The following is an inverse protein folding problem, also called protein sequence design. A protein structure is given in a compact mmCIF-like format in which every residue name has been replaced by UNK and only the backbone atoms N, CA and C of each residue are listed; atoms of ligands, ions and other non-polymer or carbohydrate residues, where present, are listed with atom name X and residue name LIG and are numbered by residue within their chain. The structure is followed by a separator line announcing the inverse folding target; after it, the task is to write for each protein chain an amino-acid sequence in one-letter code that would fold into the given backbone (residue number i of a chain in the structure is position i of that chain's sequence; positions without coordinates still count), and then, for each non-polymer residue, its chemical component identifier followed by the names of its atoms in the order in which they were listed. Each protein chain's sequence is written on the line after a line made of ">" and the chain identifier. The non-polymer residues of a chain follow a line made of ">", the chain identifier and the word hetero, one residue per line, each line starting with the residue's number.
data_IF_083818525944
#
_entry.id   IF_083818525944
#
_cell.length_a   1.000
_cell.length_b   1.000
_cell.length_c   1.000
_cell.angle_alpha   90.00
_cell.angle_beta   90.00
_cell.angle_gamma   90.00
#
_symmetry.space_group_name_H-M   'P 1'
#
loop_
_entity.id
_entity.type
_entity.pdbx_description
1 polymer ?
#
# COMPACT_ATOMS: atom_id res chain seq x y z
N UNK A 1 19.99 -25.34 -14.87
CA UNK A 1 18.64 -25.84 -14.23
C UNK A 1 17.47 -24.45 -14.76
N UNK A 2 15.99 -24.65 -15.32
CA UNK A 2 15.60 -23.69 -16.15
C UNK A 2 15.30 -22.82 -14.51
N UNK A 3 15.22 -21.06 -14.40
CA UNK A 3 14.83 -20.20 -13.66
C UNK A 3 13.09 -20.59 -13.43
N UNK A 4 12.58 -21.40 -13.01
CA UNK A 4 11.19 -21.32 -12.97
C UNK A 4 10.48 -20.48 -12.21
N UNK A 5 11.19 -19.03 -11.15
CA UNK A 5 10.47 -18.66 -10.79
C UNK A 5 9.92 -17.63 -11.84
N UNK A 6 7.97 -17.01 -11.29
CA UNK A 6 7.62 -15.78 -11.29
C UNK A 6 8.50 -14.70 -12.19
N UNK A 7 7.88 -13.87 -13.42
CA UNK A 7 8.65 -12.63 -13.12
C UNK A 7 7.90 -11.43 -13.23
N UNK A 8 6.80 -11.48 -12.89
CA UNK A 8 6.14 -10.67 -12.37
C UNK A 8 4.87 -11.07 -10.64
N UNK A 9 5.56 -9.86 -9.27
CA UNK A 9 4.30 -9.92 -8.50
C UNK A 9 2.82 -9.29 -8.97
N UNK A 10 1.89 -9.61 -7.63
CA UNK A 10 0.67 -9.34 -7.48
C UNK A 10 0.74 -8.57 -6.59
N UNK A 11 0.10 -7.48 -5.79
CA UNK A 11 -0.06 -6.99 -4.53
C UNK A 11 -1.45 -8.05 -3.68
N UNK A 12 -0.96 -7.76 -2.29
CA UNK A 12 -2.52 -7.96 -1.91
C UNK A 12 -3.04 -7.23 -1.34
N UNK A 13 -4.34 -7.40 -0.22
CA UNK A 13 -5.21 -6.47 0.17
C UNK A 13 -4.55 -5.69 1.11
N UNK A 14 -4.62 -4.35 1.09
CA UNK A 14 -3.89 -3.04 2.17
C UNK A 14 -3.17 -2.14 1.71
N UNK A 15 -3.20 -1.58 2.37
CA UNK A 15 -1.77 -0.26 1.71
C UNK A 15 -0.68 -0.84 2.27
N UNK A 16 0.07 0.19 2.25
CA UNK A 16 1.86 0.21 2.88
C UNK A 16 1.75 -0.20 4.05
N UNK A 17 0.92 0.30 5.26
CA UNK A 17 1.03 0.39 6.29
C UNK A 17 0.22 -0.57 7.08
N UNK A 18 -1.09 -1.37 6.14
CA UNK A 18 -1.65 -2.83 6.78
C UNK A 18 -1.48 -4.00 6.23
N UNK A 19 -1.00 -3.76 5.31
CA UNK A 19 -0.86 -5.11 4.37
C UNK A 19 -0.30 -6.32 4.68
N UNK A 20 -0.01 -6.23 5.91
CA UNK A 20 0.85 -7.17 6.58
C UNK A 20 0.43 -7.65 7.41
N UNK A 21 -0.78 -6.80 8.35
CA UNK A 21 -1.81 -7.03 9.39
C UNK A 21 -2.58 -7.55 9.07
N UNK A 22 -3.07 -7.32 7.61
CA UNK A 22 -4.24 -8.24 6.63
C UNK A 22 -3.99 -9.93 6.22
N UNK A 23 -2.92 -9.91 5.82
CA UNK A 23 -2.21 -10.95 5.40
C UNK A 23 -1.83 -12.01 6.25
N UNK A 24 -1.18 -11.73 7.89
CA UNK A 24 -1.21 -12.75 8.95
C UNK A 24 -2.48 -12.97 9.31
N UNK A 25 -3.43 -11.65 9.23
CA UNK A 25 -4.96 -12.46 9.69
C UNK A 25 -5.64 -13.13 9.08
N UNK A 26 -4.80 -13.37 7.46
CA UNK A 26 -5.70 -14.14 6.78
C UNK A 26 -4.70 -15.52 6.57
N UNK A 27 -3.65 -15.20 6.96
CA UNK A 27 -2.58 -16.71 7.04
C UNK A 27 -3.18 -17.66 8.39
N UNK A 28 -3.52 -16.73 9.43
CA UNK A 28 -4.19 -16.75 10.85
C UNK A 28 -5.65 -17.72 10.92
N UNK A 29 -6.42 -17.09 10.04
CA UNK A 29 -7.14 -17.96 9.75
C UNK A 29 -7.38 -19.38 9.00
N UNK A 30 -6.07 -19.35 8.51
CA UNK A 30 -6.13 -20.68 7.55
C UNK A 30 -5.53 -21.84 8.59
N UNK A 31 -4.66 -20.94 9.16
CA UNK A 31 -3.91 -21.74 10.65
C UNK A 31 -4.55 -22.92 11.15
N UNK A 32 -6.17 -22.07 11.41
CA UNK A 32 -7.05 -23.09 12.43
C UNK A 32 -7.54 -24.49 11.68
N UNK A 33 -7.72 -24.41 10.56
CA UNK A 33 -7.79 -25.71 9.71
C UNK A 33 -7.72 -25.20 8.16
N UNK A 34 -7.35 -25.93 7.13
CA UNK A 34 -8.14 -26.05 5.76
C UNK A 34 -9.23 -25.67 5.76
N UNK A 35 -9.75 -24.98 5.01
CA UNK A 35 -10.90 -24.31 4.09
C UNK A 35 -11.17 -24.70 3.16
N UNK A 36 -12.18 -24.15 2.34
CA UNK A 36 -12.62 -24.35 1.10
C UNK A 36 -12.13 -23.33 0.39
N UNK A 37 -11.95 -23.10 -0.98
CA UNK A 37 -11.65 -21.94 -1.56
C UNK A 37 -12.79 -20.74 -1.63
N UNK A 38 -14.26 -21.34 -1.50
CA UNK A 38 -15.41 -20.72 -1.06
C UNK A 38 -15.35 -19.81 0.09
N UNK A 39 -14.87 -20.10 1.52
CA UNK A 39 -15.02 -20.22 2.39
C UNK A 39 -13.61 -19.03 2.40
N UNK A 40 -12.47 -19.19 1.99
CA UNK A 40 -11.37 -18.28 2.12
C UNK A 40 -11.83 -17.03 1.26
N UNK A 41 -12.54 -17.04 0.19
CA UNK A 41 -12.92 -16.34 -0.66
C UNK A 41 -14.31 -14.91 0.40
N UNK A 42 -14.93 -15.94 1.21
CA UNK A 42 -16.05 -14.85 1.92
C UNK A 42 -15.04 -14.15 3.27
N UNK A 43 -14.08 -15.04 3.53
CA UNK A 43 -13.73 -14.12 4.51
C UNK A 43 -12.79 -13.02 4.35
N UNK A 44 -12.20 -13.08 2.81
CA UNK A 44 -11.53 -11.83 2.16
C UNK A 44 -12.10 -11.08 2.02
N UNK A 45 -13.40 -11.15 1.27
CA UNK A 45 -14.72 -10.42 0.86
C UNK A 45 -15.23 -9.83 2.42
N UNK A 46 -15.01 -10.23 3.85
CA UNK A 46 -15.80 -9.43 5.00
C UNK A 46 -14.19 -8.59 5.18
N UNK A 47 -12.95 -9.29 4.70
CA UNK A 47 -12.19 -8.85 5.88
C UNK A 47 -11.40 -7.97 5.29
N UNK A 48 -11.46 -6.95 4.09
CA UNK A 48 -10.50 -6.51 3.35
C UNK A 48 -11.12 -5.82 2.31
N UNK A 49 -10.75 -5.34 1.13
CA UNK A 49 -11.66 -4.20 0.37
C UNK A 49 -11.75 -4.79 -1.03
N UNK A 50 -11.85 -6.44 -0.52
CA UNK A 50 -12.16 -6.97 -1.91
C UNK A 50 -13.92 -7.03 -2.09
N UNK A 51 -13.76 -6.84 -3.60
CA UNK A 51 -15.29 -6.88 -4.09
C UNK A 51 -15.37 -7.84 -5.36
N UNK A 52 -14.91 -9.06 -5.97
CA UNK A 52 -15.23 -9.97 -6.64
C UNK A 52 -14.20 -11.03 -6.25
N UNK A 53 -15.40 -12.38 -6.01
CA UNK A 53 -14.32 -13.07 -6.40
C UNK A 53 -13.06 -13.78 -7.53
N UNK A 54 -13.51 -13.31 -8.73
CA UNK A 54 -11.93 -13.55 -9.51
C UNK A 54 -10.76 -12.49 -8.79
N UNK A 55 -11.53 -11.16 -8.90
CA UNK A 55 -9.97 -10.37 -8.19
C UNK A 55 -9.21 -11.45 -6.60
N UNK A 56 -10.03 -12.13 -5.81
CA UNK A 56 -9.19 -12.79 -4.99
C UNK A 56 -9.21 -14.01 -5.57
N UNK A 57 -9.27 -14.44 -6.48
CA UNK A 57 -8.59 -16.05 -7.29
C UNK A 57 -7.02 -15.75 -7.77
N UNK A 58 -6.91 -14.26 -8.02
CA UNK A 58 -5.89 -13.84 -8.96
C UNK A 58 -4.90 -13.55 -7.50
N UNK A 59 -5.10 -13.48 -6.44
CA UNK A 59 -4.49 -12.89 -5.35
C UNK A 59 -4.15 -14.41 -4.40
N UNK A 60 -4.70 -15.17 -4.43
CA UNK A 60 -4.79 -16.68 -3.94
C UNK A 60 -3.88 -17.17 -4.93
N UNK A 61 -3.78 -16.87 -6.02
CA UNK A 61 -3.03 -17.52 -7.02
C UNK A 61 -1.50 -17.15 -7.08
N UNK A 62 -1.32 -15.68 -6.99
CA UNK A 62 -0.36 -15.07 -5.95
C UNK A 62 0.52 -15.63 -5.18
N UNK A 63 -0.23 -15.93 -3.58
CA UNK A 63 -0.28 -16.31 -2.53
C UNK A 63 0.55 -17.98 -3.15
N UNK A 64 -0.60 -18.40 -3.48
CA UNK A 64 0.25 -19.68 -3.81
C UNK A 64 1.21 -20.14 -4.34
N UNK A 65 1.68 -19.07 -4.99
CA UNK A 65 2.68 -19.44 -6.21
C UNK A 65 3.87 -19.09 -5.41
N UNK A 66 3.86 -18.22 -3.81
CA UNK A 66 4.55 -17.45 -3.26
C UNK A 66 4.98 -18.88 -1.93
N UNK A 67 4.43 -19.82 -2.19
CA UNK A 67 4.01 -20.95 -1.36
C UNK A 67 3.54 -20.27 0.47
N UNK A 68 2.97 -19.35 0.38
CA UNK A 68 2.21 -18.61 1.44
C UNK A 68 1.39 -18.98 1.94
N UNK A 69 0.20 -19.75 0.85
CA UNK A 69 -0.94 -20.33 1.05
C UNK A 69 -0.09 -21.69 0.22
N UNK A 70 -1.19 -22.88 -0.30
CA UNK A 70 -1.28 -24.10 -0.74
C UNK A 70 -2.98 -24.15 -1.02
N UNK A 71 -3.06 -24.07 -2.19
CA UNK A 71 -4.43 -24.56 -2.84
C UNK A 71 -4.45 -25.82 -3.69
N UNK A 72 -4.60 -26.88 -3.14
CA UNK A 72 -4.78 -28.20 -3.84
C UNK A 72 -6.50 -28.64 -4.23
N UNK A 73 -7.12 -28.89 -4.91
CA UNK A 73 -8.23 -28.45 -5.50
C UNK A 73 -9.34 -27.31 -5.17
N UNK A 74 -10.23 -27.65 -4.12
CA UNK A 74 -10.90 -27.08 -3.45
C UNK A 74 -10.79 -26.24 -2.52
N UNK A 75 -9.35 -27.00 -2.11
CA UNK A 75 -9.00 -26.79 -0.13
C UNK A 75 -7.68 -25.55 -0.21
N UNK A 76 -7.50 -24.60 0.50
CA UNK A 76 -6.92 -23.56 0.65
C UNK A 76 -6.29 -23.55 2.10
N UNK A 77 -5.09 -24.01 1.90
CA UNK A 77 -4.34 -24.11 3.53
C UNK A 77 -3.07 -23.45 3.23
N UNK A 78 -2.45 -23.43 4.95
CA UNK A 78 -1.35 -22.78 4.91
C UNK A 78 -0.18 -23.74 3.91
N UNK A 79 1.00 -22.72 2.79
CA UNK A 79 1.67 -23.19 2.57
C UNK A 79 3.57 -23.24 3.63
N UNK A 80 4.21 -23.96 2.52
CA UNK A 80 5.76 -23.58 4.01
C UNK A 80 5.64 -22.37 4.22
N UNK A 81 6.20 -21.42 3.25
CA UNK A 81 6.25 -19.69 3.89
C UNK A 81 5.51 -19.24 4.73
N UNK A 82 4.26 -19.85 4.26
CA UNK A 82 3.07 -19.46 5.48
C UNK A 82 3.08 -19.38 6.69
N UNK A 83 3.37 -21.24 7.17
CA UNK A 83 3.54 -21.52 8.57
C UNK A 83 5.16 -20.84 9.04
N UNK A 84 5.72 -20.86 8.47
CA UNK A 84 6.81 -20.00 8.77
C UNK A 84 6.99 -18.35 9.34
N UNK A 85 5.94 -17.77 8.22
CA UNK A 85 5.51 -16.27 8.87
C UNK A 85 4.95 -16.41 9.66
N UNK A 86 3.72 -17.27 10.26
CA UNK A 86 3.05 -17.47 11.27
C UNK A 86 4.01 -17.51 12.65
N UNK A 87 5.00 -18.26 12.42
CA UNK A 87 5.52 -18.70 13.27
C UNK A 87 6.89 -17.37 13.97
N UNK A 88 7.01 -16.87 13.14
CA UNK A 88 8.06 -15.77 13.14
C UNK A 88 7.71 -14.53 11.62
N UNK A 89 6.69 -13.66 12.53
CA UNK A 89 6.63 -12.62 11.47
C UNK A 89 7.09 -11.28 10.85
N UNK A 90 7.96 -11.82 10.91
CA UNK A 90 9.18 -10.68 10.46
C UNK A 90 9.06 -11.09 9.09
N UNK A 91 9.36 -9.25 8.67
CA UNK A 91 9.71 -9.08 7.01
C UNK A 91 10.99 -9.86 6.03
N UNK A 92 11.93 -10.14 6.97
CA UNK A 92 12.90 -11.11 6.34
C UNK A 92 11.95 -12.70 5.85
N UNK A 93 11.22 -13.37 6.37
CA UNK A 93 10.56 -14.42 6.39
C UNK A 93 10.02 -14.55 5.02
N UNK A 94 9.06 -13.13 4.55
CA UNK A 94 8.57 -12.71 3.63
C UNK A 94 9.82 -12.63 2.68
N UNK A 95 10.47 -11.92 2.95
CA UNK A 95 11.56 -11.34 1.72
C UNK A 95 12.24 -12.55 1.18
N UNK A 96 11.96 -13.88 2.29
CA UNK A 96 12.72 -15.16 1.10
C UNK A 96 11.93 -16.05 0.84
N UNK A 97 10.27 -15.79 1.17
CA UNK A 97 9.78 -16.15 0.12
C UNK A 97 9.58 -16.06 -1.23
N UNK A 98 9.40 -14.36 -1.77
CA UNK A 98 9.24 -13.52 -2.67
C UNK A 98 10.22 -13.56 -3.51
N UNK A 99 11.91 -13.62 -2.99
CA UNK A 99 12.88 -13.80 -3.68
C UNK A 99 13.23 -15.06 -4.47
N UNK A 100 12.73 -16.33 -3.75
CA UNK A 100 12.87 -17.81 -4.18
C UNK A 100 11.57 -18.09 -5.08
N UNK A 101 10.87 -17.26 -5.30
CA UNK A 101 9.48 -17.52 -6.03
C UNK A 101 9.37 -16.90 -7.34
N UNK A 102 9.97 -14.90 -7.25
CA UNK A 102 9.61 -14.12 -7.97
C UNK A 102 11.22 -13.43 -8.22
N UNK A 103 11.32 -13.78 -9.78
CA UNK A 103 12.39 -12.58 -9.80
C UNK A 103 12.72 -11.15 -9.70
N UNK A 104 13.75 -10.87 -9.48
CA UNK A 104 13.79 -9.07 -9.40
C UNK A 104 13.95 -8.82 -8.30
N UNK A 105 13.52 -8.86 -6.67
CA UNK A 105 13.53 -8.55 -5.80
C UNK A 105 14.75 -8.36 -5.48
N UNK A 106 16.00 -9.22 -5.30
CA UNK A 106 17.17 -9.03 -5.01
C UNK A 106 18.12 -7.83 -5.90
N UNK A 107 17.75 -7.99 -7.68
CA UNK A 107 18.23 -7.10 -8.43
C UNK A 107 17.85 -5.42 -8.44
N UNK A 108 16.53 -5.38 -7.32
CA UNK A 108 16.18 -4.13 -7.22
C UNK A 108 16.92 -3.41 -6.10
N UNK A 109 17.12 -4.17 -4.98
CA UNK A 109 17.88 -3.98 -3.83
C UNK A 109 19.50 -3.75 -3.97
N UNK A 110 20.26 -4.53 -5.00
CA UNK A 110 21.60 -4.68 -4.97
C UNK A 110 21.61 -3.12 -6.16
N UNK A 111 21.11 -3.35 -7.19
CA UNK A 111 21.07 -1.71 -7.50
C UNK A 111 20.41 -0.42 -7.14
N UNK A 112 19.52 -0.72 -6.14
CA UNK A 112 19.20 0.78 -5.37
C UNK A 112 20.33 1.35 -4.61
N UNK A 113 21.39 0.17 -4.04
CA UNK A 113 22.95 0.36 -3.34
C UNK A 113 23.54 2.00 -4.00
N UNK A 114 23.53 1.65 -5.53
CA UNK A 114 23.90 2.63 -6.30
C UNK A 114 23.49 4.43 -5.98
N UNK A 115 22.31 4.50 -6.21
CA UNK A 115 21.32 5.34 -5.73
C UNK A 115 19.19 5.20 -5.61
N UNK A 116 18.96 6.31 -5.39
CA UNK A 116 17.45 6.33 -5.83
C UNK A 116 16.99 5.75 -7.19
N UNK A 117 15.69 5.22 -7.13
CA UNK A 117 15.39 4.34 -8.52
C UNK A 117 14.12 4.95 -8.95
N UNK A 118 13.45 5.25 -9.89
CA UNK A 118 11.84 5.22 -10.22
C UNK A 118 11.48 4.13 -10.26
N UNK A 119 9.86 4.30 -10.98
CA UNK A 119 8.90 3.19 -11.11
C UNK A 119 9.45 2.95 -12.84
N UNK A 120 10.42 3.73 -13.12
CA UNK A 120 10.59 3.61 -14.79
C UNK A 120 11.69 2.47 -14.51
N UNK A 121 12.82 3.29 -13.52
CA UNK A 121 14.38 2.68 -13.92
C UNK A 121 14.17 1.11 -13.39
N UNK A 122 13.57 1.06 -12.11
CA UNK A 122 12.91 -0.54 -11.66
C UNK A 122 12.36 -0.79 -13.04
N UNK A 123 11.49 -1.15 -14.17
CA UNK A 123 11.25 -1.41 -15.05
C UNK A 123 11.92 -1.65 -16.09
N UNK A 124 12.79 -0.34 -16.21
CA UNK A 124 14.25 -0.95 -17.39
C UNK A 124 14.97 -1.71 -16.90
N UNK A 125 15.75 -1.96 -15.22
CA UNK A 125 16.13 -2.98 -14.93
C UNK A 125 15.61 -4.30 -15.22
N UNK A 126 14.29 -4.58 -14.69
CA UNK A 126 13.84 -6.00 -14.81
C UNK A 126 13.51 -6.29 -15.91
N UNK A 127 13.48 -5.12 -16.94
CA UNK A 127 13.28 -5.70 -18.62
C UNK A 127 14.73 -6.32 -19.17
N UNK A 128 15.84 -5.39 -18.59
CA UNK A 128 17.51 -5.73 -19.03
C UNK A 128 17.98 -7.02 -18.46
N UNK A 129 17.64 -7.33 -17.38
CA UNK A 129 18.09 -8.37 -16.46
C UNK A 129 17.57 -9.75 -16.75
N UNK A 130 16.73 -9.43 -17.46
CA UNK A 130 15.21 -11.15 -17.46
C UNK A 130 15.14 -10.80 -18.50
N UNK A 131 14.93 -11.22 -19.73
CA UNK A 131 15.11 -11.08 -21.56
C UNK A 131 13.36 -11.32 -21.43
N UNK A 132 13.01 -12.55 -20.64
CA UNK A 132 11.60 -13.20 -21.26
C UNK A 132 10.50 -11.97 -20.05
N UNK A 133 10.98 -11.35 -19.26
CA UNK A 133 10.00 -9.93 -18.55
C UNK A 133 9.38 -9.66 -19.69
N UNK A 134 8.19 -9.08 -20.20
CA UNK A 134 7.65 -8.45 -21.38
C UNK A 134 6.94 -7.21 -20.40
N UNK A 135 7.54 -6.79 -19.58
CA UNK A 135 6.16 -5.16 -18.96
C UNK A 135 6.54 -4.28 -19.96
N UNK A 136 5.77 -4.11 -20.32
CA UNK A 136 4.96 -2.67 -21.71
C UNK A 136 4.71 -2.05 -20.41
N UNK A 137 4.93 -1.83 -19.13
CA UNK A 137 4.38 -0.75 -18.80
C UNK A 137 4.90 -0.29 -16.53
N UNK A 138 5.55 0.44 -16.40
CA UNK A 138 6.24 0.59 -15.16
C UNK A 138 5.33 -0.10 -13.84
N UNK A 139 3.77 -0.23 -13.84
CA UNK A 139 2.93 -0.69 -13.15
C UNK A 139 2.89 -2.26 -12.51
N UNK A 140 3.57 -2.74 -13.55
CA UNK A 140 4.24 -4.52 -12.93
C UNK A 140 4.87 -3.79 -12.32
N UNK A 141 6.40 -3.31 -12.29
CA UNK A 141 7.46 -3.39 -11.80
C UNK A 141 7.22 -2.66 -10.36
N UNK A 142 6.45 -1.70 -10.28
CA UNK A 142 5.61 -0.44 -9.28
C UNK A 142 5.43 -1.83 -7.83
N UNK A 143 5.28 -3.11 -8.35
CA UNK A 143 4.45 -4.27 -7.27
C UNK A 143 6.01 -4.84 -6.54
N UNK A 144 6.73 -4.75 -7.01
CA UNK A 144 8.02 -5.03 -6.72
C UNK A 144 8.30 -4.36 -5.32
N UNK A 145 8.41 -3.41 -5.84
CA UNK A 145 8.43 -2.34 -4.92
C UNK A 145 7.85 -1.53 -4.07
N UNK A 146 6.73 -2.19 -4.09
CA UNK A 146 5.55 -2.27 -3.30
C UNK A 146 5.49 -3.01 -1.79
N UNK A 147 6.14 -4.40 -2.41
CA UNK A 147 6.26 -5.74 -1.62
C UNK A 147 7.56 -5.33 -0.83
N UNK A 148 8.85 -4.50 -1.57
CA UNK A 148 9.83 -4.20 -0.50
C UNK A 148 9.37 -2.62 0.19
N UNK A 149 8.64 -1.94 -0.25
CA UNK A 149 8.26 -0.74 0.94
C UNK A 149 6.84 -1.42 2.05
N UNK A 150 6.33 -2.36 1.88
CA UNK A 150 5.43 -3.12 2.76
C UNK A 150 6.14 -3.93 3.78
N UNK A 151 7.13 -4.35 2.98
CA UNK A 151 8.45 -5.18 4.09
C UNK A 151 9.70 -4.00 4.90
N UNK A 152 9.55 -2.49 4.37
CA UNK A 152 10.21 -1.58 5.20
C UNK A 152 11.62 -1.35 4.60
N UNK A 153 12.09 -2.32 3.37
CA UNK A 153 13.58 -1.93 2.87
C UNK A 153 13.19 -1.38 2.01
N UNK A 154 12.23 -0.32 1.75
CA UNK A 154 12.25 0.69 0.62
C UNK A 154 11.28 1.73 1.15
N UNK A 155 12.09 2.91 0.71
CA UNK A 155 11.22 4.08 1.47
C UNK A 155 10.63 5.32 0.15
N UNK A 156 9.36 5.74 -0.13
CA UNK A 156 9.22 6.40 -1.44
C UNK A 156 9.48 7.93 -0.98
N UNK A 157 9.64 8.87 -1.75
CA UNK A 157 9.37 10.06 -1.77
C UNK A 157 9.56 11.00 -3.03
N UNK A 158 9.04 11.75 -3.46
CA UNK A 158 8.95 12.43 -4.86
C UNK A 158 9.20 11.43 -6.01
N UNK A 159 8.24 10.39 -6.19
CA UNK A 159 8.39 9.31 -7.20
C UNK A 159 9.87 8.48 -7.14
N UNK A 160 10.68 9.01 -6.39
CA UNK A 160 11.98 8.30 -6.29
C UNK A 160 11.86 7.38 -4.57
N UNK A 161 12.31 5.75 -5.54
CA UNK A 161 12.57 4.74 -4.39
C UNK A 161 13.67 4.97 -3.56
N UNK A 162 14.33 4.65 -2.36
CA UNK A 162 15.20 4.39 -1.28
C UNK A 162 15.40 3.20 -0.61
N UNK A 163 16.16 2.66 -0.36
CA UNK A 163 16.42 1.78 0.32
C UNK A 163 16.60 2.56 1.62
N UNK A 164 16.16 2.00 2.53
CA UNK A 164 15.84 2.73 4.26
C UNK A 164 17.05 1.59 4.95
N UNK A 165 17.75 1.93 6.07
CA UNK A 165 18.22 1.38 7.10
C UNK A 165 18.16 0.06 6.84
N UNK A 166 17.26 -0.43 7.01
CA UNK A 166 17.04 -1.90 7.25
C UNK A 166 17.31 -2.62 5.60
N UNK A 167 17.20 -1.61 4.51
CA UNK A 167 17.12 -2.15 3.33
C UNK A 167 18.46 -2.72 2.78
N UNK A 168 19.42 -1.44 3.47
CA UNK A 168 20.93 -1.40 3.39
C UNK A 168 21.45 -2.53 4.32
N UNK A 169 21.14 -3.12 5.09
CA UNK A 169 21.35 -4.15 5.54
C UNK A 169 20.96 -5.14 5.32
N UNK A 170 19.89 -5.54 4.33
CA UNK A 170 19.38 -6.19 3.40
C UNK A 170 20.55 -6.49 2.68
N UNK A 171 20.78 -5.57 1.79
CA UNK A 171 21.76 -5.42 0.69
C UNK A 171 23.09 -6.50 1.05
N UNK A 172 24.03 -5.98 1.98
CA UNK A 172 24.85 -6.32 2.84
C UNK A 172 24.99 -7.88 2.61
N UNK A 173 24.04 -8.18 3.35
CA UNK A 173 23.64 -9.42 3.56
C UNK A 173 23.67 -10.62 2.94
N UNK A 174 23.16 -9.89 1.45
CA UNK A 174 23.15 -10.50 0.11
C UNK A 174 24.51 -10.52 -0.77
N UNK A 175 24.91 -9.80 -0.34
CA UNK A 175 26.51 -9.85 -1.36
C UNK A 175 27.46 -10.73 -0.44
N UNK A 176 27.07 -10.87 0.97
CA UNK A 176 28.15 -12.42 1.74
C UNK A 176 27.72 -13.29 1.54
N UNK A 177 28.51 -13.95 1.81
CA UNK A 177 28.73 -15.78 1.32
C UNK A 177 27.51 -16.30 2.56
N UNK A 178 27.12 -15.54 3.88
CA UNK A 178 26.45 -16.10 4.36
C UNK A 178 24.82 -16.57 4.12
N UNK A 179 24.26 -17.44 4.02
CA UNK A 179 23.08 -17.29 3.92
C UNK A 179 22.03 -17.11 4.50
N UNK A 180 21.25 -16.21 4.08
CA UNK A 180 19.81 -15.39 4.94
C UNK A 180 19.21 -16.25 6.04
N UNK A 181 19.38 -17.72 5.54
CA UNK A 181 19.10 -19.02 6.01
C UNK A 181 19.30 -19.15 7.85
N UNK A 182 20.71 -18.81 7.43
CA UNK A 182 22.09 -18.79 8.48
C UNK A 182 21.56 -17.92 9.55
N UNK A 183 21.16 -16.72 9.44
CA UNK A 183 20.96 -15.46 10.07
C UNK A 183 19.04 -15.43 10.83
N UNK A 184 18.58 -16.14 10.23
CA UNK A 184 17.23 -17.03 10.56
C UNK A 184 17.45 -17.96 11.68
N UNK A 185 18.26 -18.75 11.11
CA UNK A 185 18.35 -19.87 12.39
C UNK A 185 19.29 -19.70 13.51
N UNK A 186 20.25 -18.73 13.34
CA UNK A 186 21.32 -18.19 14.70
C UNK A 186 20.39 -17.49 15.81
N UNK A 187 19.09 -17.56 15.14
CA UNK A 187 18.25 -17.01 16.46
C UNK A 187 17.05 -17.94 17.00
N UNK A 188 17.11 -19.47 16.67
CA UNK A 188 16.32 -19.93 16.68
C UNK A 188 17.30 -21.25 17.13
N UNK A 189 17.83 -21.31 18.01
CA UNK A 189 18.16 -22.48 19.34
C UNK A 189 16.50 -22.77 19.78
N UNK A 190 15.54 -23.45 19.08
CA UNK A 190 14.55 -24.54 20.24
C UNK A 190 15.17 -25.62 19.99
N UNK A 191 15.06 -25.80 21.45
CA UNK A 191 15.25 -27.83 21.67
C UNK A 191 13.84 -28.23 21.14
N UNK A 192 13.90 -29.19 20.73
CA UNK A 192 13.12 -30.17 20.79
C UNK A 192 12.27 -30.86 21.68
N UNK A 193 11.15 -30.10 21.92
CA UNK A 193 10.04 -30.64 22.67
C UNK A 193 8.91 -31.07 21.81
N UNK A 194 8.34 -32.48 21.79
CA UNK A 194 7.13 -33.27 21.39
C UNK A 194 6.29 -32.96 22.56
N UNK A 195 4.73 -32.24 22.26
CA UNK A 195 3.89 -32.12 23.08
C UNK A 195 2.93 -31.49 22.27
N UNK A 196 1.74 -31.57 22.25
CA UNK A 196 0.15 -31.14 21.68
C UNK A 196 0.56 -29.90 23.03
N UNK A 197 0.12 -29.02 23.31
CA UNK A 197 -0.54 -27.83 24.13
C UNK A 197 -0.85 -26.60 23.91
N UNK A 198 -2.36 -26.35 23.36
CA UNK A 198 -2.94 -25.16 23.05
C UNK A 198 -2.43 -23.92 24.18
N UNK A 199 -1.92 -22.98 23.18
CA UNK A 199 -1.78 -21.70 24.21
C UNK A 199 -2.44 -20.53 23.63
N UNK A 200 -3.28 -20.06 24.65
CA UNK A 200 -4.20 -19.60 25.14
C UNK A 200 -4.16 -18.16 24.52
N UNK A 201 -4.77 -16.85 23.71
CA UNK A 201 -4.86 -15.67 24.03
C UNK A 201 -4.44 -14.59 24.54
N UNK A 202 -4.19 -15.15 26.11
CA UNK A 202 -3.80 -14.08 27.37
C UNK A 202 -2.51 -13.68 26.85
N UNK A 203 -1.51 -14.38 26.54
CA UNK A 203 -0.19 -14.44 26.84
C UNK A 203 0.82 -12.85 25.92
N UNK A 204 0.15 -12.64 25.12
CA UNK A 204 0.71 -11.30 24.18
C UNK A 204 0.75 -9.90 25.33
N UNK A 205 2.21 -9.84 26.23
CA UNK A 205 2.76 -8.63 26.58
C UNK A 205 2.96 -7.71 25.29
N UNK A 206 2.00 -6.84 25.33
CA UNK A 206 2.44 -5.30 24.55
C UNK A 206 4.33 -4.66 25.34
N UNK A 207 4.87 -4.68 24.24
CA UNK A 207 5.84 -3.87 24.76
C UNK A 207 5.38 -2.29 25.61
N UNK A 208 6.29 -2.64 26.85
CA UNK A 208 6.37 -1.08 27.96
C UNK A 208 6.21 0.24 26.92
N UNK A 209 5.53 0.76 26.84
CA UNK A 209 5.04 2.17 26.75
C UNK A 209 6.32 3.02 27.39
N UNK A 210 6.93 3.71 26.63
CA UNK A 210 7.82 4.92 27.43
C UNK A 210 6.72 6.06 27.88
N UNK A 211 7.03 6.21 29.21
CA UNK A 211 6.70 7.42 29.85
C UNK A 211 7.05 8.66 29.29
N UNK A 212 7.92 8.45 28.49
CA UNK A 212 8.63 10.12 27.89
C UNK A 212 8.89 9.54 26.77
N UNK A 213 8.05 11.40 25.71
CA UNK A 213 7.46 10.76 24.46
C UNK A 213 8.96 12.02 24.11
N UNK A 214 10.46 11.30 23.26
CA UNK A 214 11.14 12.41 22.78
C UNK A 214 10.43 13.20 21.87
N UNK A 215 10.19 14.30 22.11
CA UNK A 215 9.98 15.36 20.91
C UNK A 215 11.21 15.94 20.15
N UNK A 216 11.18 15.28 18.87
CA UNK A 216 12.22 16.42 17.54
C UNK A 216 11.53 17.29 17.11
N UNK A 217 12.16 18.79 17.53
CA UNK A 217 12.03 19.83 16.34
C UNK A 217 12.18 19.43 15.04
N UNK A 218 10.66 19.46 13.99
CA UNK A 218 11.02 19.44 12.42
C UNK A 218 10.93 20.81 12.14
N UNK A 219 11.55 21.48 11.51
CA UNK A 219 11.89 22.67 10.60
C UNK A 219 11.11 22.11 9.27
N UNK A 220 9.66 22.74 9.14
CA UNK A 220 8.81 22.78 7.77
C UNK A 220 8.61 23.57 7.23
N UNK A 221 9.21 23.66 6.12
CA UNK A 221 9.03 24.84 5.13
C UNK A 221 7.28 24.84 4.53
N UNK A 222 6.58 25.39 5.39
CA UNK A 222 5.61 25.08 5.22
C UNK A 222 5.08 26.41 4.35
N UNK A 223 4.22 25.86 3.33
CA UNK A 223 3.50 26.54 2.62
C UNK A 223 2.70 27.74 3.03
N UNK A 224 2.83 28.71 2.85
CA UNK A 224 1.68 29.51 3.66
C UNK A 224 0.14 29.65 2.97
N UNK A 225 -0.53 28.78 3.38
CA UNK A 225 -2.09 28.44 3.15
C UNK A 225 -2.74 29.61 3.53
N UNK A 226 -3.70 30.23 2.69
CA UNK A 226 -5.03 31.29 2.88
C UNK A 226 -5.70 30.84 3.99
N UNK A 227 -5.31 31.22 5.02
CA UNK A 227 -6.09 30.36 6.05
C UNK A 227 -7.80 31.28 5.97
N UNK A 228 -8.27 32.11 5.54
CA UNK A 228 -9.42 32.88 5.46
C UNK A 228 -10.02 31.88 4.44
N UNK A 229 -9.20 31.37 3.26
CA UNK A 229 -9.81 31.09 2.14
C UNK A 229 -10.22 29.51 2.38
N UNK A 230 -9.57 28.78 3.12
CA UNK A 230 -9.68 27.22 4.04
C UNK A 230 -10.85 27.45 5.04
N UNK A 231 -11.00 28.58 5.79
CA UNK A 231 -12.61 28.78 6.96
C UNK A 231 -13.49 28.91 5.89
N UNK A 232 -13.62 29.51 4.85
CA UNK A 232 -14.46 30.07 3.87
C UNK A 232 -15.19 29.44 3.40
N UNK A 233 -14.30 28.11 2.89
CA UNK A 233 -14.75 26.91 1.94
C UNK A 233 -15.20 26.35 3.25
N UNK A 234 -14.72 25.39 4.31
CA UNK A 234 -15.21 24.70 5.04
C UNK A 234 -17.10 25.02 5.85
N UNK A 235 -16.65 26.38 5.67
CA UNK A 235 -18.01 26.99 6.01
C UNK A 235 -18.91 26.88 5.45
N UNK A 236 -18.86 27.34 3.83
CA UNK A 236 -19.29 26.96 2.53
C UNK A 236 -20.13 25.66 2.53
N UNK A 237 -19.56 24.40 2.73
CA UNK A 237 -19.71 23.15 2.29
C UNK A 237 -20.46 22.61 4.15
N UNK A 238 -20.35 23.45 5.04
CA UNK A 238 -20.50 22.95 6.03
C UNK A 238 -19.53 21.55 6.53
N UNK A 239 -18.38 21.78 6.28
CA UNK A 239 -17.72 20.35 6.32
C UNK A 239 -17.88 18.69 5.86
N UNK A 240 -18.73 19.41 5.04
CA UNK A 240 -19.31 18.28 3.84
C UNK A 240 -18.20 18.38 3.07
N UNK A 241 -18.04 17.02 2.84
CA UNK A 241 -17.19 15.74 1.52
C UNK A 241 -18.12 16.72 0.51
N UNK A 242 -17.32 17.15 -0.55
CA UNK A 242 -18.07 17.32 -1.69
C UNK A 242 -17.41 15.90 -2.53
N UNK A 243 -17.26 15.40 -2.51
CA UNK A 243 -17.09 13.72 -3.17
C UNK A 243 -18.11 12.51 -2.72
N UNK A 244 -18.04 12.68 -1.40
CA UNK A 244 -19.39 11.41 -1.27
C UNK A 244 -20.57 12.10 -0.20
N UNK A 245 -20.75 13.30 0.21
CA UNK A 245 -22.11 14.14 0.55
C UNK A 245 -21.72 13.45 2.23
N UNK A 246 -20.41 12.82 3.04
CA UNK A 246 -20.63 12.72 4.02
C UNK A 246 -20.00 13.76 5.05
N UNK A 247 -20.75 14.24 6.13
CA UNK A 247 -20.21 15.28 6.50
C UNK A 247 -19.81 14.56 8.50
N UNK A 248 -18.59 14.51 8.29
CA UNK A 248 -17.69 14.04 9.41
C UNK A 248 -17.87 15.09 11.02
N UNK A 249 -18.00 14.80 11.94
CA UNK A 249 -17.98 15.51 13.38
C UNK A 249 -16.51 15.61 14.19
N UNK A 250 -16.71 16.40 14.53
CA UNK A 250 -15.86 17.20 15.76
C UNK A 250 -16.18 17.46 16.97
N UNK A 251 -17.17 16.41 17.64
CA UNK A 251 -18.04 16.77 18.26
C UNK A 251 -19.45 16.78 17.91
N UNK A 252 -20.69 17.34 19.02
CA UNK A 252 -22.32 17.48 18.60
C UNK A 252 -22.46 18.54 17.68
N UNK A 253 -21.65 19.49 17.43
CA UNK A 253 -22.02 20.69 16.36
C UNK A 253 -21.34 20.60 15.60
N UNK A 254 -19.72 20.36 15.68
CA UNK A 254 -18.57 20.59 14.75
C UNK A 254 -18.14 19.86 13.73
N UNK A 255 -18.30 20.21 12.11
CA UNK A 255 -17.73 19.74 11.34
C UNK A 255 -15.95 19.17 11.42
N UNK A 256 -16.16 17.95 10.42
CA UNK A 256 -14.57 17.55 10.12
C UNK A 256 -14.58 17.88 9.13
N UNK A 257 -13.64 18.64 8.31
CA UNK A 257 -12.94 18.53 6.81
C UNK A 257 -12.03 18.71 6.54
N UNK A 258 -11.11 18.32 5.41
CA UNK A 258 -9.83 18.64 4.96
C UNK A 258 -10.13 19.74 3.66
N UNK A 259 -8.94 20.32 3.24
CA UNK A 259 -9.29 21.27 2.26
C UNK A 259 -7.65 20.64 1.29
N UNK A 260 -8.02 19.65 0.26
CA UNK A 260 -7.52 19.09 -0.84
C UNK A 260 -6.97 20.26 -2.21
N UNK A 261 -6.27 20.35 -2.82
CA UNK A 261 -6.10 21.25 -3.44
C UNK A 261 -5.61 20.11 -4.81
N UNK A 262 -6.20 20.30 -6.02
CA UNK A 262 -6.28 19.62 -7.20
C UNK A 262 -4.88 19.51 -7.76
N UNK A 263 -4.25 20.77 -7.65
CA UNK A 263 -2.96 21.17 -8.11
C UNK A 263 -2.05 21.04 -6.68
N UNK A 264 -1.36 20.70 -6.30
CA UNK A 264 -0.87 21.08 -4.88
C UNK A 264 0.11 22.25 -5.19
N UNK A 265 0.27 23.01 -4.30
CA UNK A 265 1.00 23.99 -4.04
C UNK A 265 2.26 24.64 -3.70
N UNK A 266 3.01 22.68 -2.91
CA UNK A 266 4.53 22.65 -3.08
C UNK A 266 4.93 22.03 -4.38
N UNK A 267 6.60 22.22 -4.21
CA UNK A 267 7.11 21.93 -5.03
C UNK A 267 6.52 20.46 -5.65
N UNK A 268 7.29 19.58 -6.90
CA UNK A 268 7.39 20.28 -8.34
C UNK A 268 6.02 20.78 -8.73
N UNK A 269 4.94 20.53 -8.18
CA UNK A 269 3.68 21.29 -8.93
C UNK A 269 3.82 22.75 -8.97
N UNK A 270 3.71 23.69 -8.05
CA UNK A 270 3.43 25.02 -7.73
C UNK A 270 2.09 25.38 -8.30
N UNK A 271 1.11 24.79 -8.08
CA UNK A 271 -0.25 25.04 -7.73
C UNK A 271 -0.44 26.58 -6.73
N UNK A 272 -1.76 26.98 -7.57
CA UNK A 272 -2.38 28.64 -7.05
C UNK A 272 -3.08 28.25 -5.54
N UNK A 273 -2.65 28.96 -4.98
CA UNK A 273 -3.91 28.92 -3.64
C UNK A 273 -4.89 29.91 -3.85
N UNK A 274 -6.05 29.16 -4.71
CA UNK A 274 -7.12 29.98 -5.15
C UNK A 274 -8.58 29.06 -5.19
N UNK A 275 -9.59 29.16 -4.94
CA UNK A 275 -10.99 28.47 -4.38
C UNK A 275 -10.59 27.87 -5.76
N UNK A 276 -11.02 27.75 -7.02
CA UNK A 276 -11.24 27.40 -8.35
C UNK A 276 -10.23 25.97 -7.99
N UNK A 277 -8.90 26.06 -6.80
CA UNK A 277 -8.20 24.72 -7.51
C UNK A 277 -8.37 23.87 -6.02
N UNK A 278 -9.31 23.88 -5.49
CA UNK A 278 -9.76 23.38 -4.07
C UNK A 278 -11.08 22.93 -3.73
N UNK A 279 -10.63 21.57 -3.27
CA UNK A 279 -12.10 21.17 -2.70
C UNK A 279 -12.39 21.03 -1.36
N UNK A 280 -13.28 20.59 -0.79
CA UNK A 280 -13.49 20.28 0.80
C UNK A 280 -13.93 18.56 0.72
N UNK A 281 -13.23 18.14 1.22
CA UNK A 281 -13.28 16.69 1.38
C UNK A 281 -13.39 16.26 2.76
N UNK A 282 -13.57 14.77 2.98
CA UNK A 282 -13.36 14.13 4.22
C UNK A 282 -11.84 13.47 4.42
N UNK A 283 -11.36 13.05 5.67
CA UNK A 283 -10.03 12.61 5.61
C UNK A 283 -9.59 11.56 4.60
N UNK A 284 -10.98 10.54 4.37
CA UNK A 284 -10.94 9.38 3.66
C UNK A 284 -10.63 9.83 1.95
N UNK A 285 -11.14 10.19 1.66
CA UNK A 285 -11.22 11.17 0.38
C UNK A 285 -10.08 11.87 -0.17
N UNK A 286 -9.77 12.67 1.57
CA UNK A 286 -8.15 13.70 0.87
C UNK A 286 -7.04 12.84 0.98
N UNK A 287 -6.90 11.51 1.07
CA UNK A 287 -5.95 10.47 0.94
C UNK A 287 -5.85 9.92 -0.24
N UNK A 288 -7.31 9.46 -0.21
CA UNK A 288 -7.36 9.66 -2.17
C UNK A 288 -7.18 9.97 -3.12
N UNK A 289 -7.54 11.47 -2.97
CA UNK A 289 -6.77 12.66 -3.88
C UNK A 289 -5.20 12.24 -3.77
N UNK A 290 -4.75 12.27 -2.48
CA UNK A 290 -2.96 12.75 -2.51
C UNK A 290 -2.68 11.90 -3.26
N UNK A 291 -3.36 10.56 -2.66
CA UNK A 291 -2.78 9.10 -3.77
C UNK A 291 -3.47 8.72 -5.06
N UNK A 292 -3.61 9.46 -5.68
CA UNK A 292 -4.33 9.30 -7.17
C UNK A 292 -5.54 8.42 -7.21
N UNK A 293 -6.40 8.11 -6.11
CA UNK A 293 -7.19 6.61 -6.17
C UNK A 293 -8.41 7.45 -6.67
N UNK A 294 -8.82 9.00 -6.91
CA UNK A 294 -9.73 9.32 -7.92
C UNK A 294 -9.73 10.25 -8.74
N UNK A 295 -10.18 10.59 -10.08
CA UNK A 295 -10.34 11.53 -10.64
C UNK A 295 -11.60 11.90 -11.12
N UNK A 296 -11.73 13.58 -11.95
CA UNK A 296 -12.99 14.13 -11.46
C UNK A 296 -13.06 14.19 -13.34
N UNK A 297 -14.24 14.54 -13.93
CA UNK A 297 -14.47 14.64 -15.39
C UNK A 297 -14.58 16.21 -15.20
N UNK A 298 -13.88 17.08 -16.03
CA UNK A 298 -13.78 18.32 -16.07
C UNK A 298 -14.56 18.95 -16.92
N UNK A 299 -15.60 18.28 -16.88
CA UNK A 299 -16.34 18.81 -18.22
C UNK A 299 -18.16 19.01 -17.38
N UNK A 300 -18.01 17.32 -17.03
CA UNK A 300 -19.01 16.76 -16.13
C UNK A 300 -19.03 16.99 -14.61
N UNK A 301 -17.97 17.12 -14.04
CA UNK A 301 -17.41 17.15 -12.72
C UNK A 301 -17.43 15.43 -11.82
N UNK A 302 -18.37 14.81 -12.65
CA UNK A 302 -18.44 13.13 -12.07
C UNK A 302 -17.25 12.51 -11.75
N UNK A 303 -17.09 11.89 -10.77
CA UNK A 303 -15.84 11.67 -10.39
C UNK A 303 -16.07 9.87 -10.39
N UNK A 304 -14.64 9.79 -11.09
CA UNK A 304 -14.42 8.38 -11.29
C UNK A 304 -13.55 7.48 -10.23
N UNK A 305 -13.61 6.84 -9.59
CA UNK A 305 -12.95 6.82 -8.14
C UNK A 305 -12.54 5.27 -8.28
N UNK A 306 -11.30 4.82 -8.30
CA UNK A 306 -10.51 3.92 -8.31
C UNK A 306 -10.95 2.66 -7.66
N UNK A 307 -11.76 2.83 -6.18
CA UNK A 307 -11.79 1.36 -5.63
C UNK A 307 -13.20 2.06 -4.69
N UNK A 308 -14.42 3.07 -5.19
CA UNK A 308 -15.64 3.34 -4.33
C UNK A 308 -16.91 3.47 -5.15
N UNK A 309 -17.31 2.30 -5.74
CA UNK A 309 -18.03 2.74 -6.65
C UNK A 309 -19.63 3.69 -6.16
N UNK A 310 -19.44 3.52 -4.99
CA UNK A 310 -20.81 4.61 -3.95
C UNK A 310 -20.53 5.94 -4.66
N UNK A 311 -19.08 6.13 -5.12
CA UNK A 311 -19.05 7.62 -5.77
C UNK A 311 -18.42 7.60 -6.74
N UNK A 312 -18.32 6.84 -7.22
CA UNK A 312 -18.14 6.73 -9.07
C UNK A 312 -19.28 7.11 -9.72
N UNK A 313 -19.56 8.26 -10.48
CA UNK A 313 -20.36 8.74 -11.34
C UNK A 313 -21.73 9.89 -10.55
N UNK A 314 -20.91 9.81 -9.32
CA UNK A 314 -21.44 10.86 -8.62
C UNK A 314 -21.26 12.56 -9.27
N UNK A 315 -21.38 13.32 -9.19
CA UNK A 315 -20.76 15.05 -9.84
C UNK A 315 -20.24 15.84 -7.91
N UNK A 316 -19.23 15.58 -8.33
CA UNK A 316 -18.76 16.27 -7.26
C UNK A 316 -19.67 17.97 -6.78
N UNK A 317 -19.96 18.04 -5.52
CA UNK A 317 -20.93 18.60 -5.18
C UNK A 317 -20.54 20.07 -5.12
N UNK A 318 -20.96 21.38 -5.95
CA UNK A 318 -21.07 22.98 -5.93
C UNK A 318 -21.64 23.42 -5.25
N UNK A 319 -21.22 24.89 -5.10
CA UNK A 319 -22.11 25.73 -4.67
C UNK A 319 -21.81 27.15 -5.81
N UNK A 320 -22.59 27.46 -6.11
CA UNK A 320 -22.97 29.02 -6.94
C UNK A 320 -21.80 30.10 -6.64
N UNK A 321 -21.22 29.95 -5.57
CA UNK A 321 -20.09 30.76 -5.14
C UNK A 321 -18.59 30.00 -4.98
N UNK A 322 -19.02 28.89 -5.86
CA UNK A 322 -17.87 27.69 -5.44
C UNK A 322 -17.40 27.19 -6.76
N UNK A 323 -16.46 27.73 -7.70
CA UNK A 323 -16.61 27.29 -9.42
C UNK A 323 -15.46 26.27 -9.42
N UNK A 324 -15.56 24.98 -9.35
CA UNK A 324 -13.79 24.10 -9.56
C UNK A 324 -13.37 24.77 -11.14
N UNK A 325 -12.09 25.05 -11.23
CA UNK A 325 -11.59 25.51 -12.10
C UNK A 325 -10.99 23.81 -13.04
N UNK A 326 -11.57 23.55 -14.32
CA UNK A 326 -11.35 22.71 -15.38
C UNK A 326 -10.03 22.07 -14.90
N UNK A 327 -8.93 23.33 -15.55
CA UNK A 327 -7.98 23.33 -15.35
C UNK A 327 -7.11 22.40 -14.51
N UNK A 328 -7.33 22.92 -13.36
CA UNK A 328 -6.81 22.01 -12.13
C UNK A 328 -7.40 20.52 -11.75
N UNK A 329 -8.42 20.13 -12.25
CA UNK A 329 -9.00 18.90 -12.86
C UNK A 329 -8.40 18.15 -13.86
N UNK A 330 -7.98 18.65 -14.57
CA UNK A 330 -7.19 18.17 -15.96
C UNK A 330 -6.19 17.74 -15.15
N UNK A 331 -5.51 18.65 -14.53
CA UNK A 331 -3.90 18.35 -14.18
C UNK A 331 -3.69 17.44 -13.05
N UNK A 332 -5.20 17.55 -11.85
CA UNK A 332 -4.46 16.36 -11.57
C UNK A 332 -5.12 15.13 -11.71
N UNK A 333 -6.12 14.81 -12.98
CA UNK A 333 -6.21 13.70 -13.52
C UNK A 333 -5.22 13.27 -14.51
N UNK A 334 -4.16 14.35 -15.04
CA UNK A 334 -3.02 13.94 -16.22
C UNK A 334 -1.90 13.45 -15.26
N UNK A 335 -1.99 13.88 -13.74
CA UNK A 335 -0.39 13.89 -13.31
C UNK A 335 -0.37 13.40 -11.85
N UNK A 336 -1.61 13.24 -11.19
CA UNK A 336 -1.52 12.81 -10.24
C UNK A 336 -2.62 11.40 -9.69
N UNK A 337 -3.89 11.51 -10.32
CA UNK A 337 -4.59 10.54 -10.40
C UNK A 337 -4.19 9.19 -11.67
N UNK A 338 -4.42 8.26 -11.23
CA UNK A 338 -4.40 6.58 -11.83
C UNK A 338 -5.26 6.48 -12.73
N UNK A 339 -4.99 6.83 -14.13
CA UNK A 339 -6.00 6.59 -14.87
C UNK A 339 -5.78 5.26 -15.67
N UNK A 340 -7.14 4.30 -15.97
CA UNK A 340 -6.56 3.40 -16.18
C UNK A 340 -6.93 3.74 -17.69
N UNK A 341 -6.02 2.33 -18.16
CA UNK A 341 -5.95 2.39 -20.00
C UNK A 341 -6.30 0.76 -19.95
#
# INVERSE_FOLDING_TARGET
>A
MSDDRRLTTDRFYGGTSNRLDILKRFLSFLNENPVSRSEAQDWLLSNTQARSRDSINHHLGFLNATELIDVTDDTVSLGNWGRRYLSSPEPPVLYESLRSNVKGFDTIIHRMQDGPLTDEDIKDLLVSEFADINMGTPQVAARHREWLQVLGYVERSDGANRLTADGHQLAESLDGDTPLSEIIESDVSVPRTDSEDTVGLDDIELPDGSETTERRPTTRDDVVRNEELVRKLKALYDDTCQICGDRRRKGPDNGFSHVHHLMPLGEPHNGPDVPENVLVVCPNHHEDFENGMLSIDPQTLEVDHFYEDSVTGRKVDTKNSHEIGPQYVAYHNQVIALNED
#
